data_IF_706821580692
#
_entry.id   IF_706821580692
#
_cell.length_a   1.000
_cell.length_b   1.000
_cell.length_c   1.000
_cell.angle_alpha   90.00
_cell.angle_beta   90.00
_cell.angle_gamma   90.00
#
_symmetry.space_group_name_H-M   'P 1'
#
loop_
_entity.id
_entity.type
_entity.pdbx_description
1 polymer ?
#
# COMPACT_ATOMS: atom_id res chain seq x y z
N UNK A 1 21.10 2.28 -11.70
CA UNK A 1 21.21 3.76 -11.96
C UNK A 1 19.66 3.77 -11.75
N UNK A 2 19.14 4.25 -10.66
CA UNK A 2 17.68 4.78 -10.45
C UNK A 2 17.40 5.95 -11.32
N UNK A 3 16.41 5.75 -12.72
CA UNK A 3 15.40 6.53 -13.20
C UNK A 3 15.21 8.00 -12.52
N UNK A 4 15.78 8.93 -12.82
CA UNK A 4 15.54 10.24 -12.67
C UNK A 4 14.25 11.13 -12.19
N UNK A 5 13.37 10.16 -13.21
CA UNK A 5 11.45 10.22 -12.49
C UNK A 5 11.27 10.13 -11.25
N UNK A 6 12.22 8.87 -10.78
CA UNK A 6 11.68 8.12 -9.23
C UNK A 6 12.22 9.04 -8.67
N UNK A 7 13.73 9.50 -8.79
CA UNK A 7 14.28 11.00 -7.79
C UNK A 7 13.13 11.80 -7.68
N UNK A 8 12.71 12.57 -8.94
CA UNK A 8 12.27 13.86 -8.33
C UNK A 8 10.61 13.24 -7.89
N UNK A 9 10.11 12.51 -8.21
CA UNK A 9 9.07 12.12 -6.93
C UNK A 9 9.41 11.82 -5.63
N UNK A 10 10.31 11.07 -5.00
CA UNK A 10 10.59 11.09 -3.99
C UNK A 10 10.92 12.27 -3.23
N UNK A 11 11.94 13.21 -4.07
CA UNK A 11 11.83 14.73 -3.48
C UNK A 11 10.74 15.57 -3.40
N UNK A 12 9.65 15.39 -4.19
CA UNK A 12 7.97 16.09 -4.27
C UNK A 12 7.70 15.44 -2.86
N UNK A 13 7.64 14.20 -2.68
CA UNK A 13 6.94 13.60 -1.40
C UNK A 13 8.46 13.93 -0.24
N UNK A 14 8.91 14.02 0.04
CA UNK A 14 9.92 14.61 1.12
C UNK A 14 9.34 16.42 1.09
N UNK A 15 9.61 16.87 0.48
CA UNK A 15 8.83 18.44 0.50
C UNK A 15 7.31 18.15 1.33
N UNK A 16 6.37 17.33 0.69
CA UNK A 16 4.78 16.79 0.76
C UNK A 16 4.76 16.99 2.37
N UNK A 17 5.50 16.09 2.84
CA UNK A 17 5.70 15.63 4.16
C UNK A 17 6.58 16.51 5.05
N UNK A 18 7.57 17.01 4.81
CA UNK A 18 8.00 18.05 5.53
C UNK A 18 7.20 19.14 5.98
N UNK A 19 6.81 19.83 4.27
CA UNK A 19 5.82 21.13 4.45
C UNK A 19 4.03 20.89 5.32
N UNK A 20 3.60 19.67 4.83
CA UNK A 20 2.33 19.41 5.49
C UNK A 20 1.81 20.42 6.33
N UNK A 21 2.70 20.23 7.50
CA UNK A 21 2.27 20.84 8.45
C UNK A 21 1.99 22.18 9.04
N UNK A 22 2.87 23.27 8.10
CA UNK A 22 3.17 24.74 7.57
C UNK A 22 2.10 25.32 6.40
N UNK A 23 1.40 23.82 5.37
CA UNK A 23 0.82 24.47 4.64
C UNK A 23 -0.47 23.52 4.32
N UNK A 24 -1.36 23.34 4.98
CA UNK A 24 -2.26 22.47 5.04
C UNK A 24 -2.66 22.27 4.06
N UNK A 25 -3.04 23.36 3.03
CA UNK A 25 -3.42 23.03 1.53
C UNK A 25 -2.86 22.22 0.48
N UNK A 26 -1.61 22.38 1.04
CA UNK A 26 -0.65 21.40 0.44
C UNK A 26 -1.07 19.92 0.36
N UNK A 27 -0.58 19.70 1.42
CA UNK A 27 -1.13 18.15 1.81
C UNK A 27 -2.76 17.97 1.54
N UNK A 28 -3.48 18.97 1.66
CA UNK A 28 -5.29 18.47 1.72
C UNK A 28 -5.26 18.31 -0.70
N UNK A 29 -4.56 19.21 -1.15
CA UNK A 29 -4.05 18.91 -2.52
C UNK A 29 -3.74 17.90 -3.28
N UNK A 30 -2.14 17.17 -1.80
CA UNK A 30 -1.77 16.04 -2.67
C UNK A 30 -2.66 15.19 -2.63
N UNK A 31 -3.13 14.81 -1.01
CA UNK A 31 -4.63 14.11 -0.83
C UNK A 31 -5.61 13.96 -2.23
N UNK A 32 -6.09 14.66 -1.77
CA UNK A 32 -7.50 14.95 -3.52
C UNK A 32 -6.98 14.51 -4.77
N UNK A 33 -5.37 15.01 -5.14
CA UNK A 33 -5.17 15.00 -6.54
C UNK A 33 -4.33 13.28 -7.10
N UNK A 34 -3.69 12.91 -6.14
CA UNK A 34 -2.77 11.83 -6.22
C UNK A 34 -3.23 10.94 -4.79
N UNK A 35 -3.49 10.74 -3.92
CA UNK A 35 -3.65 9.48 -3.20
C UNK A 35 -5.05 9.34 -3.15
N UNK A 36 -6.52 9.91 -2.98
CA UNK A 36 -7.20 9.31 -3.42
C UNK A 36 -7.32 8.86 -4.82
N UNK A 37 -6.91 9.33 -5.98
CA UNK A 37 -6.95 8.46 -7.41
C UNK A 37 -6.44 7.10 -7.26
N UNK A 38 -4.99 7.02 -6.77
CA UNK A 38 -4.21 5.61 -6.76
C UNK A 38 -5.13 4.32 -5.51
N UNK A 39 -5.69 5.37 -4.80
CA UNK A 39 -6.66 4.30 -3.26
C UNK A 39 -7.77 4.10 -4.33
N UNK A 40 -8.39 5.14 -4.96
CA UNK A 40 -9.51 4.51 -6.06
C UNK A 40 -9.93 3.28 -6.65
N UNK A 41 -8.45 3.81 -7.39
CA UNK A 41 -8.10 2.52 -8.56
C UNK A 41 -7.82 1.13 -7.88
N UNK A 42 -7.24 1.32 -7.19
CA UNK A 42 -6.23 -0.58 -6.02
C UNK A 42 -7.70 -0.48 -5.64
N UNK A 43 -8.63 0.40 -4.64
CA UNK A 43 -10.23 -0.15 -4.50
C UNK A 43 -10.84 -1.07 -5.69
N UNK A 44 -11.17 0.10 -6.52
CA UNK A 44 -11.92 -1.03 -7.50
C UNK A 44 -11.26 -1.68 -8.21
N UNK A 45 -9.90 -2.19 -8.27
CA UNK A 45 -9.46 -3.07 -8.89
C UNK A 45 -9.87 -4.28 -8.07
N UNK A 46 -9.75 -4.33 -6.74
CA UNK A 46 -9.40 -5.07 -5.40
C UNK A 46 -11.07 -5.62 -5.44
N UNK A 47 -12.06 -4.65 -5.69
CA UNK A 47 -13.69 -5.02 -5.63
C UNK A 47 -14.21 -5.74 -6.88
N UNK A 48 -13.53 -5.80 -8.28
CA UNK A 48 -13.64 -6.52 -9.36
C UNK A 48 -13.25 -7.82 -9.42
N UNK A 49 -12.57 -8.16 -8.27
CA UNK A 49 -11.58 -9.74 -8.11
C UNK A 49 -12.55 -10.73 -6.98
N UNK A 50 -13.40 -10.94 -7.66
CA UNK A 50 -14.70 -11.59 -6.63
C UNK A 50 -14.03 -12.99 -6.38
N UNK A 51 -12.73 -13.23 -7.07
CA UNK A 51 -12.15 -14.51 -6.76
C UNK A 51 -11.00 -14.64 -5.15
N UNK A 52 -11.01 -12.99 -5.07
CA UNK A 52 -10.13 -13.22 -3.93
C UNK A 52 -10.87 -12.62 -2.59
N UNK A 53 -12.08 -12.91 -2.42
CA UNK A 53 -13.34 -13.08 -1.36
C UNK A 53 -13.00 -11.98 -0.39
N UNK A 54 -12.80 -11.25 -0.72
CA UNK A 54 -12.25 -9.88 0.28
C UNK A 54 -13.59 -9.27 0.72
N UNK A 55 -13.76 -9.34 2.19
CA UNK A 55 -15.00 -8.94 2.92
C UNK A 55 -14.96 -7.66 2.95
N UNK A 56 -13.69 -6.65 2.53
CA UNK A 56 -13.47 -5.24 2.94
C UNK A 56 -12.51 -5.21 2.08
N UNK A 57 -12.95 -4.81 0.60
CA UNK A 57 -12.11 -4.10 -0.23
C UNK A 57 -11.15 -2.48 0.04
N UNK A 58 -12.05 -1.80 0.54
CA UNK A 58 -11.46 -0.43 0.89
C UNK A 58 -10.51 -0.89 1.71
N UNK A 59 -10.80 -1.26 3.09
CA UNK A 59 -9.80 -1.72 4.19
C UNK A 59 -8.03 -2.31 3.75
N UNK A 60 -8.69 -3.34 2.58
CA UNK A 60 -7.41 -4.25 2.01
C UNK A 60 -6.40 -3.01 0.80
N UNK A 61 -7.47 -2.25 0.51
CA UNK A 61 -6.44 -1.20 -0.76
C UNK A 61 -5.59 -0.34 0.30
N UNK A 62 -6.66 0.17 1.78
CA UNK A 62 -5.60 1.02 2.50
C UNK A 62 -4.18 0.10 3.33
N UNK A 63 -4.53 -1.49 3.15
CA UNK A 63 -3.74 -1.74 3.98
C UNK A 63 -2.21 -2.43 3.25
N UNK A 64 -2.71 -2.15 1.40
CA UNK A 64 -1.69 -2.58 -0.17
C UNK A 64 -1.20 -1.06 0.41
N UNK A 65 -1.63 -0.31 0.26
CA UNK A 65 -0.97 0.89 -0.10
C UNK A 65 -0.36 1.76 1.16
N UNK A 66 -0.84 1.95 2.15
CA UNK A 66 -0.23 2.27 3.37
C UNK A 66 1.17 0.83 3.60
N UNK A 67 0.88 -0.16 3.12
CA UNK A 67 2.22 -0.88 2.97
C UNK A 67 3.16 -0.40 2.39
N UNK A 68 3.23 -0.36 1.24
CA UNK A 68 4.04 0.21 0.00
C UNK A 68 4.72 1.45 0.10
N UNK A 69 3.74 2.65 1.24
CA UNK A 69 4.29 3.74 0.97
C UNK A 69 5.14 3.75 2.22
N UNK A 70 4.53 3.27 3.48
CA UNK A 70 5.40 2.62 4.45
C UNK A 70 6.94 2.86 4.16
N UNK A 71 6.84 1.88 3.18
CA UNK A 71 8.37 1.11 2.92
C UNK A 71 8.95 2.03 2.01
N UNK A 72 8.03 2.82 1.13
CA UNK A 72 9.05 4.12 0.58
C UNK A 72 9.56 5.04 1.35
N UNK A 73 8.65 5.54 2.12
CA UNK A 73 9.26 6.35 3.33
C UNK A 73 10.40 6.20 3.98
N UNK A 74 10.52 4.97 4.72
CA UNK A 74 11.26 4.43 5.11
C UNK A 74 12.88 4.37 4.46
N UNK A 75 12.97 3.26 3.89
CA UNK A 75 13.54 3.23 2.41
C UNK A 75 14.12 4.20 1.41
N UNK A 76 13.59 4.47 0.91
CA UNK A 76 13.68 5.88 0.05
C UNK A 76 13.85 7.05 0.38
N UNK A 77 12.92 7.39 1.35
CA UNK A 77 12.71 9.13 1.28
C UNK A 77 13.88 9.51 2.46
N UNK A 78 13.65 8.77 3.54
CA UNK A 78 14.67 8.72 4.78
C UNK A 78 15.96 7.76 4.76
N UNK A 79 16.17 7.24 3.28
CA UNK A 79 17.24 6.60 2.98
C UNK A 79 17.85 5.68 3.89
N UNK A 80 17.27 5.20 4.81
CA UNK A 80 17.10 4.07 5.83
C UNK A 80 17.47 2.66 5.52
N UNK A 81 18.00 1.69 4.14
CA UNK A 81 17.85 1.12 3.38
C UNK A 81 19.28 0.35 4.29
N UNK A 82 19.50 0.86 4.47
CA UNK A 82 20.94 0.25 5.28
C UNK A 82 21.18 -0.18 6.65
N UNK A 83 20.25 0.59 7.10
CA UNK A 83 19.41 0.35 8.61
C UNK A 83 18.21 -0.68 9.07
N UNK A 84 17.59 -0.99 8.25
CA UNK A 84 16.54 -1.99 7.83
C UNK A 84 16.44 -2.25 6.36
N UNK A 85 17.35 -3.89 6.22
CA UNK A 85 17.43 -4.66 5.01
C UNK A 85 15.86 -4.79 4.82
N UNK A 86 15.02 -4.10 3.97
CA UNK A 86 13.67 -5.11 3.34
C UNK A 86 14.10 -5.23 1.82
N UNK A 87 14.03 -6.09 1.62
CA UNK A 87 13.46 -6.52 0.10
C UNK A 87 12.20 -6.14 -0.72
N UNK A 88 12.18 -5.03 -1.38
CA UNK A 88 11.35 -4.86 -1.96
C UNK A 88 9.88 -6.18 -2.84
N UNK A 89 10.75 -6.91 -3.61
CA UNK A 89 10.23 -8.19 -4.31
C UNK A 89 9.66 -9.25 -3.05
N UNK A 90 10.77 -9.34 -1.77
CA UNK A 90 10.37 -9.93 -0.52
C UNK A 90 9.21 -9.18 -0.28
N UNK A 91 8.76 -7.84 0.32
CA UNK A 91 7.58 -7.26 0.47
C UNK A 91 6.49 -7.54 -0.31
N UNK A 92 6.55 -7.49 -1.65
CA UNK A 92 5.22 -7.71 -2.08
C UNK A 92 4.47 -9.14 -2.17
N UNK A 93 5.58 -9.81 -2.70
CA UNK A 93 5.17 -11.63 -2.28
C UNK A 93 4.69 -11.90 -1.38
N UNK A 94 4.88 -11.40 0.00
CA UNK A 94 4.34 -11.42 0.91
C UNK A 94 3.12 -11.07 1.43
N UNK A 95 2.83 -9.28 1.01
CA UNK A 95 1.56 -8.89 0.59
C UNK A 95 0.57 -9.56 -0.40
N UNK A 96 1.13 -10.07 -1.57
CA UNK A 96 0.11 -10.95 -2.28
C UNK A 96 -0.22 -11.99 -1.43
N UNK A 97 0.68 -13.10 -0.96
CA UNK A 97 0.25 -14.17 0.21
C UNK A 97 -0.92 -13.65 0.83
N UNK A 98 -0.53 -12.47 1.52
CA UNK A 98 -1.33 -12.17 2.92
C UNK A 98 -3.00 -11.94 2.31
N UNK A 99 -3.03 -11.39 1.30
CA UNK A 99 -3.88 -11.06 0.71
C UNK A 99 -5.00 -12.21 -0.20
N UNK A 100 -4.11 -13.16 -0.72
CA UNK A 100 -4.88 -14.30 -0.92
C UNK A 100 -5.15 -15.96 -0.55
N UNK A 101 -4.77 -15.62 1.22
CA UNK A 101 -4.54 -16.70 2.06
C UNK A 101 -6.51 -16.59 2.19
N UNK A 102 -6.96 -17.29 1.48
CA UNK A 102 -8.46 -17.68 2.18
C UNK A 102 -8.42 -18.51 3.41
N UNK A 103 -9.67 -17.59 4.37
CA UNK A 103 -9.57 -18.59 5.79
C UNK A 103 -10.35 -20.20 5.30
N UNK A 104 -9.60 -20.77 5.88
CA UNK A 104 -10.23 -22.47 5.66
C UNK A 104 -11.57 -22.31 6.18
N UNK A 105 -12.71 -22.46 5.38
CA UNK A 105 -13.93 -22.63 5.43
C UNK A 105 -13.75 -24.11 6.66
N UNK A 106 -14.10 -23.53 7.92
CA UNK A 106 -13.77 -24.72 8.87
C UNK A 106 -14.81 -26.25 8.55
N UNK A 107 -14.34 -27.59 8.31
CA UNK A 107 -14.67 -28.50 8.11
C UNK A 107 -14.94 -28.95 9.17
N UNK A 108 -16.45 -28.53 10.30
CA UNK A 108 -16.32 -29.62 10.82
C UNK A 108 -17.98 -29.57 10.85
N UNK A 109 -18.07 -30.56 11.31
CA UNK A 109 -19.55 -31.59 11.20
C UNK A 109 -20.51 -31.81 10.07
N UNK A 110 -19.92 -32.57 9.23
CA UNK A 110 -21.09 -33.75 9.01
C UNK A 110 -20.15 -35.08 9.68
N UNK A 111 -20.86 -35.35 10.99
CA UNK A 111 -21.48 -36.88 11.03
C UNK A 111 -22.91 -36.96 11.51
N UNK A 112 -23.62 -37.28 10.13
CA UNK A 112 -24.00 -38.87 10.16
C UNK A 112 -25.04 -38.93 11.44
N UNK A 113 -26.12 -38.92 11.06
CA UNK A 113 -27.63 -39.65 11.42
C UNK A 113 -27.49 -40.98 11.29
#
# INVERSE_FOLDING_TARGET
MLDTSQTHLLDFIRIIIGESGRFPALARAFVQHIEKPVHDEVRQYLASRAELKLADPDSVAQIIIGTLVHFSIVHHVLQSSDILPVERDRLIDNLITLITIQPEKSRTCQSQG
#
